data_IF_081267735942
#
_entry.id   IF_081267735942
#
_cell.length_a   1.000
_cell.length_b   1.000
_cell.length_c   1.000
_cell.angle_alpha   90.00
_cell.angle_beta   90.00
_cell.angle_gamma   90.00
#
_symmetry.space_group_name_H-M   'P 1'
#
loop_
_entity.id
_entity.type
_entity.pdbx_description
1 polymer ?
#
# COMPACT_ATOMS: atom_id res chain seq x y z
N UNK A 1 -0.62 -12.49 10.71
CA UNK A 1 -2.05 -11.99 11.22
C UNK A 1 -3.14 -13.10 11.99
N UNK A 2 -3.44 -14.27 11.36
CA UNK A 2 -4.18 -14.81 12.13
C UNK A 2 -3.78 -15.37 13.57
N UNK A 3 -2.50 -15.89 13.37
CA UNK A 3 -1.79 -16.51 14.61
C UNK A 3 -2.27 -14.91 15.68
N UNK A 4 -1.38 -14.32 15.47
CA UNK A 4 -1.68 -13.14 16.45
C UNK A 4 -3.20 -12.69 16.93
N UNK A 5 -4.22 -12.60 15.97
CA UNK A 5 -5.23 -12.73 16.38
C UNK A 5 -6.06 -14.18 17.21
N UNK A 6 -5.48 -15.20 17.39
CA UNK A 6 -5.85 -16.23 18.23
C UNK A 6 -5.06 -16.06 18.83
N UNK A 7 -4.12 -15.45 19.75
CA UNK A 7 -4.17 -15.34 21.08
C UNK A 7 -5.25 -14.68 22.29
N UNK A 8 -5.63 -15.85 22.70
CA UNK A 8 -6.97 -15.50 23.78
C UNK A 8 -6.59 -14.61 24.92
N UNK A 9 -5.07 -14.42 25.51
CA UNK A 9 -5.25 -13.10 26.35
C UNK A 9 -4.58 -11.77 26.03
N UNK A 10 -4.53 -11.84 24.78
CA UNK A 10 -3.87 -10.41 24.05
C UNK A 10 -4.80 -9.62 24.20
N UNK A 11 -4.43 -8.20 24.69
CA UNK A 11 -5.19 -6.93 25.11
C UNK A 11 -5.75 -6.30 23.64
N UNK A 12 -4.74 -6.20 22.81
CA UNK A 12 -4.41 -5.88 21.00
C UNK A 12 -3.59 -6.37 20.36
N UNK A 13 -3.47 -6.21 19.07
CA UNK A 13 -3.23 -6.39 18.19
C UNK A 13 -2.31 -5.08 17.58
N UNK A 14 -0.86 -5.25 17.50
CA UNK A 14 0.10 -4.38 17.05
C UNK A 14 0.15 -4.97 15.33
N UNK A 15 0.31 -4.17 14.72
CA UNK A 15 0.99 -4.44 13.05
C UNK A 15 1.93 -3.47 13.05
N UNK A 16 3.14 -3.62 12.61
CA UNK A 16 4.20 -2.85 11.89
C UNK A 16 3.97 -2.88 10.40
N UNK A 17 4.28 -1.82 9.84
CA UNK A 17 4.35 -1.96 8.34
C UNK A 17 5.10 -1.10 7.57
N UNK A 18 5.92 -1.75 6.95
CA UNK A 18 6.98 -0.77 5.91
C UNK A 18 6.47 -0.81 4.37
N UNK A 19 5.88 -0.13 3.73
CA UNK A 19 5.05 -0.72 2.86
C UNK A 19 4.97 0.34 1.86
N UNK A 20 5.73 1.14 0.28
CA UNK A 20 5.22 2.13 -0.36
C UNK A 20 3.69 1.90 -0.99
N UNK A 21 3.41 0.68 -1.22
CA UNK A 21 2.22 0.50 -1.31
C UNK A 21 1.86 -0.47 -2.87
N UNK A 22 1.33 -0.82 -3.61
CA UNK A 22 1.42 -1.82 -4.35
C UNK A 22 -0.07 -1.82 -4.67
N UNK A 23 -0.39 -3.50 -5.38
CA UNK A 23 -1.66 -3.69 -5.98
C UNK A 23 -2.81 -2.95 -5.02
N UNK A 24 -4.10 -2.45 -6.28
CA UNK A 24 -5.28 -1.81 -5.03
C UNK A 24 -6.09 -3.00 -4.34
N UNK A 25 -6.20 -4.20 -5.31
CA UNK A 25 -7.18 -5.28 -4.74
C UNK A 25 -6.32 -6.00 -3.82
N UNK A 26 -5.04 -6.34 -3.71
CA UNK A 26 -4.37 -6.95 -2.42
C UNK A 26 -4.59 -6.31 -1.17
N UNK A 27 -4.16 -5.03 -1.43
CA UNK A 27 -4.19 -3.55 -0.28
C UNK A 27 -5.59 -3.73 0.41
N UNK A 28 -6.57 -3.41 -0.50
CA UNK A 28 -8.11 -3.96 -0.13
C UNK A 28 -8.32 -5.11 0.66
N UNK A 29 -8.20 -6.13 0.13
CA UNK A 29 -8.31 -7.55 0.75
C UNK A 29 -7.51 -7.83 2.18
N UNK A 30 -6.21 -7.40 2.28
CA UNK A 30 -5.28 -7.42 3.61
C UNK A 30 -6.21 -6.09 4.72
N UNK A 31 -6.46 -4.91 4.67
CA UNK A 31 -7.41 -4.28 5.20
C UNK A 31 -8.84 -5.21 5.29
N UNK A 32 -9.72 -5.84 4.22
CA UNK A 32 -10.45 -6.18 4.87
C UNK A 32 -10.80 -7.59 6.16
N UNK A 33 -9.64 -8.35 5.43
CA UNK A 33 -9.28 -9.30 6.41
C UNK A 33 -8.81 -9.00 7.72
N UNK A 34 -8.14 -7.87 8.19
CA UNK A 34 -7.64 -7.64 9.38
C UNK A 34 -8.77 -6.99 10.22
N UNK A 35 -9.92 -6.13 9.78
CA UNK A 35 -11.17 -5.58 10.52
C UNK A 35 -11.69 -6.99 10.62
N UNK A 36 -11.83 -7.49 9.28
CA UNK A 36 -12.59 -9.11 9.94
C UNK A 36 -12.15 -9.63 10.68
N UNK A 37 -11.28 -10.31 11.42
CA UNK A 37 -10.72 -10.95 12.75
C UNK A 37 -10.69 -9.64 13.48
N UNK A 38 -10.00 -8.77 13.54
CA UNK A 38 -10.38 -7.10 14.64
C UNK A 38 -12.17 -7.43 15.27
N UNK A 39 -13.11 -7.70 14.75
CA UNK A 39 -14.45 -7.49 15.07
C UNK A 39 -14.31 -8.81 15.52
N UNK A 40 -13.94 -10.13 14.75
CA UNK A 40 -14.47 -11.72 14.97
C UNK A 40 -13.65 -12.05 17.01
N UNK A 41 -12.67 -11.03 17.14
CA UNK A 41 -12.13 -11.17 18.01
C UNK A 41 -12.11 -10.20 19.44
N UNK A 42 -12.87 -9.28 18.82
CA UNK A 42 -13.35 -7.99 19.46
C UNK A 42 -12.33 -7.68 20.53
N UNK A 43 -11.07 -6.81 19.27
CA UNK A 43 -9.50 -6.57 19.52
C UNK A 43 -9.19 -5.34 18.78
N UNK A 44 -8.83 -4.53 19.69
CA UNK A 44 -8.07 -3.08 19.34
C UNK A 44 -6.89 -3.89 18.35
N UNK A 45 -6.89 -2.58 16.93
CA UNK A 45 -5.69 -3.10 15.98
C UNK A 45 -5.30 -1.78 15.93
N UNK A 46 -3.93 -1.77 16.80
CA UNK A 46 -3.09 -0.61 16.31
C UNK A 46 -1.63 -0.96 15.77
N UNK A 47 -1.84 0.08 14.07
CA UNK A 47 -0.80 0.30 13.47
C UNK A 47 0.38 0.99 13.85
N UNK A 48 1.48 0.71 13.70
CA UNK A 48 2.68 1.69 13.48
C UNK A 48 3.52 1.40 12.12
N UNK A 49 3.15 2.65 11.77
CA UNK A 49 4.49 2.85 10.37
C UNK A 49 6.14 2.80 10.60
N UNK A 50 6.43 2.11 9.97
CA UNK A 50 8.30 2.10 10.11
C UNK A 50 8.55 3.25 8.84
N UNK A 51 9.55 3.31 7.90
CA UNK A 51 9.88 4.31 7.25
C UNK A 51 8.83 5.19 6.33
N UNK A 52 7.87 3.70 5.66
CA UNK A 52 6.72 4.08 4.82
C UNK A 52 5.51 3.62 5.29
N UNK A 53 4.48 4.42 4.87
CA UNK A 53 2.77 4.00 4.60
C UNK A 53 2.17 4.48 3.50
N UNK A 54 2.65 4.33 2.68
CA UNK A 54 2.20 5.31 1.59
C UNK A 54 1.72 4.42 0.57
N UNK A 55 0.57 5.45 -0.06
CA UNK A 55 -0.50 4.04 -0.93
C UNK A 55 -1.54 3.26 -0.44
N UNK A 56 -1.37 2.16 -1.43
CA UNK A 56 -1.68 0.83 -0.29
C UNK A 56 -1.21 0.42 0.83
N UNK A 57 -0.34 0.57 1.45
CA UNK A 57 0.04 0.32 2.56
C UNK A 57 0.22 1.27 3.54
N UNK A 58 -0.85 2.70 2.88
CA UNK A 58 -1.37 3.36 3.99
C UNK A 58 -2.91 2.75 3.79
N UNK A 59 -3.20 2.68 2.70
CA UNK A 59 -4.91 1.87 2.65
C UNK A 59 -4.88 0.88 3.38
N UNK A 60 -3.94 -0.01 4.07
CA UNK A 60 -3.95 -1.23 4.58
C UNK A 60 -3.97 -0.79 6.48
N UNK A 61 -3.08 0.60 6.33
CA UNK A 61 -3.24 1.06 7.92
C UNK A 61 -4.43 1.65 8.37
N UNK A 62 -5.19 1.72 7.46
CA UNK A 62 -6.42 2.23 7.53
C UNK A 62 -7.48 1.64 8.52
N UNK A 63 -7.16 -0.15 8.11
CA UNK A 63 -7.44 -1.07 9.32
C UNK A 63 -7.18 -0.71 11.19
N UNK A 64 -7.16 -0.28 10.91
CA UNK A 64 -6.49 -0.21 12.77
C UNK A 64 -7.58 1.18 13.00
N UNK A 65 -7.78 0.87 14.33
CA UNK A 65 -8.37 1.30 15.62
C UNK A 65 -7.25 2.66 15.88
N UNK A 66 -6.23 2.76 15.87
CA UNK A 66 -5.19 3.71 15.92
C UNK A 66 -3.74 3.70 15.09
N UNK A 67 -3.23 4.32 14.42
CA UNK A 67 -2.02 4.64 13.27
C UNK A 67 -1.08 5.53 13.86
N UNK A 68 -0.37 4.84 14.34
CA UNK A 68 1.45 5.76 14.96
C UNK A 68 2.75 5.45 13.85
N UNK A 69 3.38 6.73 13.65
CA UNK A 69 4.52 6.63 12.87
C UNK A 69 5.98 7.42 13.73
N UNK A 70 6.92 7.41 13.48
CA UNK A 70 8.28 7.92 13.42
C UNK A 70 7.60 9.30 12.81
N UNK A 71 8.28 10.42 13.65
CA UNK A 71 8.05 12.05 12.94
C UNK A 71 8.62 12.12 11.71
N UNK A 72 9.65 11.48 10.93
CA UNK A 72 9.78 11.23 9.82
C UNK A 72 9.67 9.77 8.77
N UNK A 73 8.95 9.09 9.44
CA UNK A 73 7.67 8.07 8.31
C UNK A 73 7.51 9.00 7.56
N UNK A 74 7.23 8.37 5.80
CA UNK A 74 6.36 8.78 4.96
C UNK A 74 4.90 8.40 5.03
N UNK A 75 4.02 8.76 4.86
CA UNK A 75 2.35 8.40 5.06
C UNK A 75 2.17 8.96 4.59
N UNK A 76 0.58 8.92 3.36
CA UNK A 76 -0.14 9.50 2.84
C UNK A 76 -0.52 8.49 1.63
N UNK A 77 0.09 9.36 -0.18
CA UNK A 77 0.03 9.03 -1.25
C UNK A 77 -1.39 8.44 -1.59
N UNK A 78 -2.48 9.06 -1.56
CA UNK A 78 -3.82 9.09 -1.45
C UNK A 78 -3.83 9.20 -2.89
N UNK A 79 -3.78 8.07 -3.99
CA UNK A 79 -4.11 8.29 -5.18
C UNK A 79 -3.96 7.01 -6.24
N UNK A 80 -3.84 6.70 -7.49
CA UNK A 80 -3.80 5.57 -7.92
C UNK A 80 -2.73 6.36 -8.78
N UNK A 81 -2.59 5.77 -9.54
CA UNK A 81 -1.41 5.77 -11.02
C UNK A 81 -1.41 4.40 -11.55
N UNK A 82 -1.30 4.95 -12.98
CA UNK A 82 -0.90 3.73 -13.79
C UNK A 82 0.43 4.27 -14.67
N UNK A 83 1.43 3.92 -14.59
CA UNK A 83 2.88 3.82 -15.33
C UNK A 83 3.15 2.94 -16.44
N UNK A 84 3.75 3.51 -18.01
CA UNK A 84 4.22 2.41 -18.70
C UNK A 84 5.15 3.29 -19.48
N UNK A 85 5.55 2.36 -20.32
CA UNK A 85 6.99 3.06 -20.97
C UNK A 85 5.68 2.95 -22.95
N UNK A 86 6.72 3.60 -23.62
CA UNK A 86 5.94 3.81 -25.30
C UNK A 86 7.24 3.13 -26.19
N UNK A 87 6.87 2.11 -26.69
CA UNK A 87 8.05 1.49 -27.36
C UNK A 87 8.26 1.78 -29.31
N UNK A 88 6.93 2.74 -29.36
CA UNK A 88 6.54 2.84 -31.05
C UNK A 88 7.59 2.88 -31.88
N UNK A 89 8.34 4.13 -31.45
CA UNK A 89 9.19 4.65 -32.46
C UNK A 89 10.32 4.42 -32.25
N UNK A 90 10.85 3.08 -31.09
CA UNK A 90 12.26 2.74 -31.17
C UNK A 90 11.84 1.16 -31.93
N UNK A 91 10.83 0.37 -32.02
CA UNK A 91 10.55 -0.51 -32.80
C UNK A 91 10.64 -0.15 -34.37
N UNK A 92 10.47 0.68 -34.66
CA UNK A 92 10.17 1.56 -36.03
C UNK A 92 11.38 1.75 -36.50
N UNK A 93 12.37 2.65 -35.38
CA UNK A 93 13.76 2.74 -36.17
C UNK A 93 14.82 1.27 -36.33
N UNK A 94 14.20 0.38 -35.56
CA UNK A 94 14.99 -1.20 -35.84
C UNK A 94 14.21 -2.09 -36.38
N UNK A 95 13.19 -1.49 -37.17
CA UNK A 95 12.68 -2.50 -38.72
C UNK A 95 11.98 -3.59 -37.57
N UNK A 96 11.60 -3.10 -37.11
CA UNK A 96 10.07 -4.36 -36.26
C UNK A 96 8.77 -4.07 -36.79
N UNK A 97 8.05 -4.68 -37.13
CA UNK A 97 6.26 -4.43 -37.19
C UNK A 97 5.73 -5.09 -36.17
N UNK A 98 4.47 -4.15 -35.29
CA UNK A 98 3.40 -5.00 -34.27
C UNK A 98 2.47 -5.46 -35.24
N UNK A 99 2.39 -7.19 -34.86
CA UNK A 99 1.20 -7.45 -35.53
C UNK A 99 -0.18 -7.67 -34.44
N UNK A 100 -1.11 -7.16 -34.56
CA UNK A 100 -1.98 -7.60 -33.35
C UNK A 100 -2.97 -8.05 -34.08
N UNK A 101 -3.42 -9.20 -33.77
CA UNK A 101 -4.90 -9.62 -34.21
C UNK A 101 -6.00 -10.05 -32.64
N UNK A 102 -6.84 -9.53 -32.56
CA UNK A 102 -7.88 -9.51 -31.57
C UNK A 102 -9.20 -9.82 -31.78
N UNK A 103 -9.80 -10.78 -30.76
CA UNK A 103 -11.36 -10.68 -30.94
C UNK A 103 -11.90 -9.73 -29.66
N UNK A 104 -12.35 -9.23 -30.12
CA UNK A 104 -13.14 -7.93 -29.42
C UNK A 104 -12.26 -6.09 -29.41
N UNK A 105 -13.07 -5.66 -29.76
CA UNK A 105 -12.75 -4.24 -30.24
C UNK A 105 -11.73 -3.54 -29.66
N UNK A 106 -11.97 -3.85 -28.08
CA UNK A 106 -10.89 -3.09 -27.03
C UNK A 106 -10.12 -3.68 -26.27
N UNK A 107 -9.46 -5.35 -26.82
CA UNK A 107 -8.84 -6.34 -26.35
C UNK A 107 -7.09 -5.61 -26.26
N UNK A 108 -6.74 -4.54 -27.47
CA UNK A 108 -5.24 -4.13 -27.42
C UNK A 108 -5.39 -2.98 -26.79
N UNK A 109 -5.90 -2.95 -25.40
CA UNK A 109 -6.06 -1.31 -24.58
C UNK A 109 -4.39 -1.01 -24.30
N UNK A 110 -3.48 -0.02 -24.55
CA UNK A 110 -2.46 0.52 -24.33
C UNK A 110 -1.18 -0.26 -24.39
N UNK A 111 -1.60 -0.81 -25.47
CA UNK A 111 -0.05 -1.80 -25.81
C UNK A 111 0.96 -0.81 -26.24
N UNK A 112 2.16 -1.03 -25.52
CA UNK A 112 3.20 -0.02 -25.45
C UNK A 112 3.94 -0.11 -26.69
N UNK A 113 3.69 -0.91 -27.47
CA UNK A 113 3.95 -0.75 -29.05
C UNK A 113 3.26 -0.20 -30.13
N UNK A 114 1.90 -0.05 -29.98
CA UNK A 114 1.41 0.90 -30.63
C UNK A 114 0.83 2.45 -30.01
N UNK A 115 0.44 3.68 -30.67
CA UNK A 115 -0.07 4.65 -30.36
C UNK A 115 -0.77 4.41 -29.98
N UNK A 116 -0.91 5.39 -28.65
CA UNK A 116 -2.40 5.17 -27.69
C UNK A 116 -3.03 6.33 -28.04
N UNK A 117 -4.59 5.44 -27.86
CA UNK A 117 -6.03 6.00 -28.39
C UNK A 117 -6.39 6.57 -27.42
N UNK A 118 -6.91 8.02 -27.37
CA UNK A 118 -7.55 8.93 -26.82
C UNK A 118 -8.86 8.10 -25.59
N UNK A 119 -9.62 7.35 -26.58
CA UNK A 119 -10.81 6.35 -25.86
C UNK A 119 -9.80 5.16 -24.56
N UNK A 120 -8.79 4.63 -24.91
CA UNK A 120 -8.23 3.53 -23.93
C UNK A 120 -7.53 4.64 -23.14
N UNK A 121 -7.14 6.08 -23.15
CA UNK A 121 -6.39 6.81 -22.17
C UNK A 121 -8.14 6.80 -21.46
N UNK A 122 -9.16 7.74 -21.61
CA UNK A 122 -10.38 7.77 -20.93
C UNK A 122 -10.79 6.70 -20.42
N UNK A 123 -10.97 5.29 -21.18
CA UNK A 123 -11.27 4.36 -20.43
C UNK A 123 -10.51 3.99 -19.32
N UNK A 124 -8.99 4.41 -19.07
CA UNK A 124 -8.17 4.11 -17.94
C UNK A 124 -8.26 4.98 -16.81
N UNK A 125 -8.54 6.07 -17.27
CA UNK A 125 -8.41 7.07 -16.03
C UNK A 125 -10.33 6.75 -15.26
N UNK A 126 -11.12 6.55 -16.29
CA UNK A 126 -12.57 6.19 -15.57
C UNK A 126 -12.42 5.05 -14.66
N UNK A 127 -11.62 3.89 -14.72
CA UNK A 127 -11.17 3.09 -13.57
C UNK A 127 -9.93 3.70 -12.68
N UNK A 128 -9.16 4.63 -12.64
CA UNK A 128 -8.60 5.41 -11.84
C UNK A 128 -9.34 5.88 -10.94
N UNK A 129 -10.34 6.93 -11.39
CA UNK A 129 -11.34 7.80 -10.54
C UNK A 129 -11.89 6.71 -9.85
N UNK A 130 -12.38 5.21 -10.15
CA UNK A 130 -13.42 4.32 -9.13
C UNK A 130 -12.76 3.96 -8.35
N UNK A 131 -11.32 3.39 -8.57
CA UNK A 131 -10.52 2.93 -7.52
C UNK A 131 -10.01 4.09 -6.47
N UNK A 132 -9.96 5.21 -6.98
CA UNK A 132 -9.41 6.25 -6.29
C UNK A 132 -10.81 6.75 -4.89
N UNK A 133 -11.55 6.95 -5.47
CA UNK A 133 -12.67 6.60 -4.64
C UNK A 133 -12.97 5.79 -3.72
N UNK A 134 -12.75 4.30 -3.63
CA UNK A 134 -13.07 3.64 -3.35
C UNK A 134 -11.24 3.74 -1.97
N UNK A 135 -10.41 4.44 -2.48
CA UNK A 135 -9.34 4.64 -1.18
C UNK A 135 -9.80 6.00 -0.42
N UNK A 136 -10.51 6.72 -0.89
CA UNK A 136 -10.96 7.80 -0.20
C UNK A 136 -12.03 7.28 0.59
N UNK A 137 -12.58 6.55 0.40
CA UNK A 137 -13.97 6.14 1.33
C UNK A 137 -13.73 4.95 2.32
N UNK A 138 -12.33 4.13 2.20
CA UNK A 138 -11.26 3.63 3.51
C UNK A 138 -11.07 4.99 4.31
N UNK A 139 -10.53 5.68 3.52
CA UNK A 139 -9.53 6.97 4.25
C UNK A 139 -11.00 7.41 5.65
N UNK A 140 -12.08 8.06 4.41
CA UNK A 140 -12.80 8.55 5.26
C UNK A 140 -13.18 7.78 6.02
N UNK A 141 -13.88 6.49 5.97
CA UNK A 141 -14.44 5.36 7.45
C UNK A 141 -14.11 5.58 8.42
N UNK A 142 -12.13 5.41 8.04
CA UNK A 142 -11.41 5.12 9.08
C UNK A 142 -11.26 6.45 10.01
N UNK A 143 -10.44 7.58 9.66
CA UNK A 143 -10.06 8.64 9.84
C UNK A 143 -11.03 9.33 9.82
N UNK A 144 -12.25 10.15 8.94
CA UNK A 144 -13.56 10.59 9.27
C UNK A 144 -13.00 12.20 9.96
N UNK A 145 -13.77 12.48 11.38
CA UNK A 145 -13.83 13.52 12.02
C UNK A 145 -12.38 14.01 12.20
N UNK A 146 -11.19 13.05 11.97
CA UNK A 146 -9.79 13.73 12.31
C UNK A 146 -9.12 14.16 11.30
N UNK A 147 -9.48 14.04 10.22
CA UNK A 147 -9.03 14.23 9.24
C UNK A 147 -9.05 16.37 9.21
N UNK A 148 -7.77 16.74 8.91
CA UNK A 148 -7.90 18.14 8.64
C UNK A 148 -8.00 18.11 6.96
N UNK A 149 -9.21 18.64 6.40
CA UNK A 149 -9.39 18.94 5.46
C UNK A 149 -9.04 20.43 4.28
N UNK A 150 -9.21 21.64 5.61
CA UNK A 150 -8.74 22.61 5.11
C UNK A 150 -7.34 23.61 4.67
N UNK A 151 -6.41 23.08 5.25
CA UNK A 151 -4.65 23.04 4.58
C UNK A 151 -4.44 22.64 3.40
N UNK A 152 -4.65 21.30 2.90
CA UNK A 152 -4.02 20.64 1.56
C UNK A 152 -5.49 19.53 1.14
N UNK A 153 -5.53 19.77 0.16
CA UNK A 153 -6.10 18.22 -0.60
C UNK A 153 -5.23 17.14 -0.26
N UNK A 154 -5.35 16.31 0.66
CA UNK A 154 -5.77 15.18 1.31
C UNK A 154 -5.34 14.06 0.13
N UNK A 155 -6.27 14.27 -0.67
CA UNK A 155 -6.63 13.16 -1.61
C UNK A 155 -5.80 13.30 -3.12
N UNK A 156 -5.32 13.92 -3.44
CA UNK A 156 -4.16 14.04 -4.76
C UNK A 156 -3.16 13.60 -4.65
N UNK A 157 -2.85 12.78 -4.07
CA UNK A 157 -1.87 11.38 -4.24
C UNK A 157 -0.21 12.06 -3.66
N UNK A 158 -0.40 13.00 -2.62
CA UNK A 158 0.69 13.65 -2.25
C UNK A 158 0.80 12.59 -0.87
N UNK A 159 2.02 12.90 -0.12
CA UNK A 159 2.27 12.23 0.89
C UNK A 159 3.55 12.99 1.65
N UNK A 160 3.34 12.82 3.25
CA UNK A 160 3.79 13.87 3.90
C UNK A 160 4.85 13.66 4.70
N UNK A 161 5.54 14.08 5.87
CA UNK A 161 5.87 13.35 7.22
C UNK A 161 5.45 12.81 7.68
N UNK A 162 5.40 12.18 8.90
CA UNK A 162 4.70 11.35 10.43
C UNK A 162 4.41 12.98 10.95
N UNK A 163 5.14 13.65 11.52
CA UNK A 163 4.86 14.56 11.77
C UNK A 163 3.61 15.99 11.22
N UNK A 164 3.78 15.97 9.90
CA UNK A 164 3.02 16.74 8.86
C UNK A 164 1.07 15.93 8.89
N UNK A 165 1.68 14.46 8.81
CA UNK A 165 0.56 13.24 8.83
C UNK A 165 -0.19 13.55 10.38
N UNK A 166 0.31 13.55 11.47
CA UNK A 166 -0.32 13.96 12.09
C UNK A 166 -1.40 15.18 12.40
N UNK A 167 -0.97 16.16 12.21
CA UNK A 167 -1.71 17.59 11.98
C UNK A 167 -2.63 17.56 11.25
N UNK A 168 -2.42 16.93 9.79
CA UNK A 168 -3.56 16.30 9.03
C UNK A 168 -4.83 15.36 9.48
N UNK A 169 -4.71 14.57 10.47
CA UNK A 169 -5.22 13.69 11.29
C UNK A 169 -4.80 12.39 10.11
N UNK A 170 -4.15 11.86 9.67
CA UNK A 170 -3.78 10.78 8.74
C UNK A 170 -3.73 9.67 9.70
N UNK A 171 -2.72 10.42 10.97
CA UNK A 171 -1.88 9.46 12.23
C UNK A 171 -3.00 10.22 13.21
N UNK A 172 -2.71 9.17 14.47
CA UNK A 172 -3.80 9.44 15.69
C UNK A 172 -1.99 9.77 16.39
N UNK A 173 -0.53 9.42 16.47
CA UNK A 173 0.36 9.83 17.33
C UNK A 173 1.49 9.45 16.71
N UNK A 174 2.68 10.19 17.04
CA UNK A 174 3.91 10.27 17.14
C UNK A 174 4.46 8.98 18.07
N UNK A 175 5.62 8.43 17.59
CA UNK A 175 6.05 7.36 18.51
C UNK A 175 6.40 5.52 17.59
N UNK A 176 6.88 4.85 18.69
CA UNK A 176 6.95 3.42 18.20
C UNK A 176 6.64 2.45 18.72
N UNK A 177 6.32 1.40 18.28
CA UNK A 177 5.89 0.54 19.17
C UNK A 177 5.63 -0.27 20.44
N UNK A 178 7.23 0.37 20.60
CA UNK A 178 7.64 -0.18 22.66
C UNK A 178 6.97 0.53 23.63
N UNK A 179 7.38 2.32 22.68
CA UNK A 179 7.07 3.18 23.83
C UNK A 179 5.61 3.01 23.67
N UNK A 180 4.55 3.18 22.89
CA UNK A 180 2.86 3.32 23.26
C UNK A 180 2.42 2.30 23.37
N UNK A 181 3.10 0.94 22.87
CA UNK A 181 2.91 -0.43 23.72
C UNK A 181 2.99 -0.22 25.26
N UNK A 182 3.44 0.12 25.45
CA UNK A 182 4.13 0.54 27.06
C UNK A 182 3.16 1.56 27.64
N UNK A 183 3.13 2.36 27.42
CA UNK A 183 2.20 3.73 27.59
C UNK A 183 0.86 3.17 27.80
N UNK A 184 -0.06 2.32 27.16
CA UNK A 184 -1.12 2.04 26.70
C UNK A 184 -1.52 0.55 27.85
N UNK A 185 -0.64 0.13 27.87
CA UNK A 185 -0.78 -1.38 28.94
C UNK A 185 0.20 -1.93 29.79
N UNK A 186 1.04 -0.79 30.16
CA UNK A 186 1.97 -1.35 31.23
C UNK A 186 3.01 -1.28 30.94
N UNK A 187 4.10 -1.11 32.06
CA UNK A 187 5.77 -1.53 31.23
C UNK A 187 5.39 -2.84 31.48
N UNK A 188 4.90 -3.66 31.78
CA UNK A 188 5.30 -5.08 32.33
C UNK A 188 4.42 -5.87 30.94
N UNK A 189 4.17 -4.97 29.66
CA UNK A 189 3.35 -5.34 28.83
C UNK A 189 4.47 -6.43 27.73
N UNK A 190 3.98 -7.59 27.70
CA UNK A 190 4.64 -8.95 26.91
C UNK A 190 3.96 -8.72 25.17
N UNK A 191 5.10 -8.26 24.57
CA UNK A 191 5.00 -8.34 23.06
C UNK A 191 5.50 -9.45 22.65
N UNK A 192 4.32 -10.23 21.71
CA UNK A 192 4.63 -11.50 21.21
C UNK A 192 4.68 -11.16 19.88
N UNK A 193 5.84 -11.36 18.80
CA UNK A 193 6.49 -11.14 17.69
C UNK A 193 5.82 -12.34 16.55
N UNK A 194 5.01 -12.06 15.97
CA UNK A 194 4.84 -13.00 14.69
C UNK A 194 5.78 -12.44 13.19
N UNK A 195 7.19 -12.87 13.15
CA UNK A 195 7.18 -12.86 12.07
C UNK A 195 7.13 -13.85 10.98
N UNK A 196 7.27 -13.72 9.57
CA UNK A 196 7.55 -14.92 8.67
C UNK A 196 9.15 -15.47 9.00
N UNK A 197 9.14 -16.29 9.08
CA UNK A 197 10.57 -17.18 9.40
C UNK A 197 10.72 -17.60 7.69
N UNK A 198 11.26 -17.46 6.50
CA UNK A 198 12.08 -17.22 5.96
C UNK A 198 12.69 -18.65 5.94
N UNK A 199 12.04 -19.88 5.43
CA UNK A 199 12.52 -21.56 5.62
C UNK A 199 13.45 -21.43 4.71
N UNK A 200 14.36 -21.64 5.94
CA UNK A 200 15.90 -22.25 4.20
C UNK A 200 15.90 -23.11 3.39
N UNK A 201 14.57 -23.88 2.97
CA UNK A 201 14.37 -24.36 1.79
C UNK A 201 14.12 -23.61 0.82
N UNK A 202 13.59 -22.46 1.36
CA UNK A 202 12.67 -21.33 0.01
C UNK A 202 13.68 -20.73 -0.76
N UNK A 203 14.77 -20.88 -0.24
CA UNK A 203 16.09 -20.55 0.03
C UNK A 203 17.02 -20.82 -1.23
N UNK A 204 16.61 -22.24 -1.23
CA UNK A 204 17.53 -23.20 -2.05
C UNK A 204 16.36 -23.52 -3.48
N UNK A 205 15.17 -23.48 -3.83
CA UNK A 205 14.12 -23.73 -4.79
C UNK A 205 14.01 -22.42 -5.45
N UNK A 206 14.39 -21.23 -5.27
CA UNK A 206 14.45 -20.26 -5.66
C UNK A 206 15.11 -20.03 -7.00
N UNK A 207 15.68 -20.78 -7.77
CA UNK A 207 16.46 -21.00 -9.28
C UNK A 207 15.94 -20.66 -9.87
N UNK A 208 14.50 -21.44 -10.42
CA UNK A 208 13.91 -21.27 -11.92
C UNK A 208 13.78 -20.24 -12.45
N UNK A 209 13.44 -18.85 -12.09
CA UNK A 209 13.28 -17.62 -12.88
C UNK A 209 13.40 -16.52 -12.56
N UNK A 210 14.55 -15.96 -12.53
CA UNK A 210 15.80 -15.19 -12.38
C UNK A 210 15.44 -13.93 -12.95
N UNK A 211 14.80 -13.66 -14.34
CA UNK A 211 14.91 -12.56 -14.91
C UNK A 211 13.12 -11.80 -14.43
N UNK A 212 12.25 -13.08 -13.57
CA UNK A 212 11.09 -12.06 -13.49
C UNK A 212 11.32 -11.70 -11.62
N UNK A 213 12.23 -12.67 -11.09
CA UNK A 213 12.59 -12.30 -10.14
C UNK A 213 13.48 -10.48 -9.68
N UNK A 214 14.37 -10.32 -11.32
CA UNK A 214 14.88 -9.05 -11.29
C UNK A 214 13.97 -7.94 -11.94
N UNK A 215 12.91 -8.56 -12.84
CA UNK A 215 12.40 -7.24 -13.19
C UNK A 215 11.25 -6.98 -11.75
N UNK A 216 10.82 -8.12 -11.37
CA UNK A 216 10.05 -7.25 -9.65
C UNK A 216 10.88 -6.77 -8.83
N UNK A 217 12.44 -6.62 -8.31
CA UNK A 217 13.00 -6.31 -7.78
C UNK A 217 13.25 -4.90 -8.45
N UNK A 218 13.28 -4.71 -9.81
CA UNK A 218 13.84 -3.31 -10.43
C UNK A 218 11.83 -2.63 -10.47
N UNK A 219 11.02 -3.11 -10.30
CA UNK A 219 9.76 -2.63 -10.15
C UNK A 219 9.72 -2.59 -8.58
N UNK A 220 10.02 -3.04 -7.57
CA UNK A 220 10.09 -2.75 -5.90
C UNK A 220 10.62 -1.75 -6.04
N UNK A 221 12.00 -1.59 -6.65
CA UNK A 221 12.51 -0.34 -6.30
C UNK A 221 12.29 0.83 -6.46
N UNK A 222 12.00 0.39 -7.81
CA UNK A 222 11.18 1.83 -8.60
C UNK A 222 10.50 2.52 -7.99
N UNK A 223 9.42 1.74 -6.95
CA UNK A 223 8.32 2.69 -6.22
C UNK A 223 9.32 2.43 -5.31
N UNK A 224 10.35 2.38 -4.55
CA UNK A 224 10.71 2.23 -3.04
C UNK A 224 11.40 4.12 -3.42
N UNK A 225 12.40 4.00 -4.17
CA UNK A 225 13.10 4.93 -4.95
C UNK A 225 12.19 6.29 -4.59
N UNK A 226 10.51 6.65 -5.27
CA UNK A 226 10.11 7.59 -4.88
C UNK A 226 9.73 8.12 -3.70
N UNK A 227 10.09 7.49 -2.96
CA UNK A 227 10.42 8.36 -1.30
C UNK A 227 11.67 8.70 -0.57
N UNK A 228 12.46 8.20 -1.44
CA UNK A 228 13.83 8.39 -1.23
C UNK A 228 14.32 7.47 -0.98
N UNK A 229 14.16 6.37 -1.21
CA UNK A 229 14.73 4.23 -0.16
C UNK A 229 15.42 4.04 -1.51
#
# INVERSE_FOLDING_TARGET
>A
IKKAFSLKKAAAVAISINSPGGSPVQSHLIYSFIRQQAKKSNRKVIFFAEDVAASGGYLISCAGDEIYANSSSIIGSIGVIYSSFGFTELIKKIGVERRVHTAGKNKSTLDPFMEEKEEDIQRLKNIQLDLHQDFINVVEKSRGAKLNKTEVELFSGEFWSGSRAKKLGLIDGIGDAHEILKEKFGEDVVIKKFEKTKGWLSQKLSSSNHIDQFANILDERSIWQRYGF
#
